data_IF_530356069954
#
_entry.id   IF_530356069954
#
_cell.length_a   1.000
_cell.length_b   1.000
_cell.length_c   1.000
_cell.angle_alpha   90.00
_cell.angle_beta   90.00
_cell.angle_gamma   90.00
#
_symmetry.space_group_name_H-M   'P 1'
#
loop_
_entity.id
_entity.type
_entity.pdbx_description
1 polymer ?
#
# COMPACT_ATOMS: atom_id res chain seq x y z
N UNK A 1 -8.02 2.53 33.43
CA UNK A 1 -8.16 1.64 32.60
C UNK A 1 -9.58 1.86 32.53
N UNK A 2 -10.28 2.81 31.60
CA UNK A 2 -11.51 2.87 31.12
C UNK A 2 -11.74 1.47 30.34
N UNK A 3 -12.07 0.74 30.32
CA UNK A 3 -12.52 -0.04 28.95
C UNK A 3 -13.71 0.50 28.46
N UNK A 4 -13.41 1.15 26.97
CA UNK A 4 -14.72 1.53 26.10
C UNK A 4 -15.41 0.32 25.52
N UNK A 5 -16.63 0.28 26.38
CA UNK A 5 -17.39 -1.02 25.85
C UNK A 5 -17.91 -0.53 24.36
N UNK A 6 -18.16 -1.59 22.72
CA UNK A 6 -18.37 -1.06 21.52
C UNK A 6 -19.10 -0.15 21.67
N UNK A 7 -19.03 0.93 21.59
CA UNK A 7 -19.40 2.26 21.44
C UNK A 7 -20.26 2.28 19.96
N UNK A 8 -22.14 2.47 19.39
CA UNK A 8 -22.34 2.52 18.16
C UNK A 8 -21.39 3.93 17.15
N UNK A 9 -21.19 3.56 16.23
CA UNK A 9 -20.31 4.01 15.36
C UNK A 9 -21.55 4.53 14.76
N UNK A 10 -21.35 6.09 14.81
CA UNK A 10 -22.01 7.22 14.06
C UNK A 10 -22.22 6.76 12.72
N UNK A 11 -20.63 7.05 12.25
CA UNK A 11 -20.44 6.47 10.50
C UNK A 11 -19.58 5.37 10.17
N UNK A 12 -19.56 4.54 9.59
CA UNK A 12 -18.87 3.43 9.08
C UNK A 12 -18.59 3.81 7.47
N UNK A 13 -16.81 3.63 7.28
CA UNK A 13 -16.47 4.30 5.77
C UNK A 13 -16.23 3.03 5.71
N UNK A 14 -15.87 1.96 4.47
CA UNK A 14 -15.66 1.05 3.73
C UNK A 14 -15.14 1.71 2.31
N UNK A 15 -14.32 0.94 1.96
CA UNK A 15 -13.28 1.39 0.83
C UNK A 15 -13.08 0.03 0.06
N UNK A 16 -13.34 -0.52 0.35
CA UNK A 16 -12.98 -2.04 -0.62
C UNK A 16 -14.37 -2.61 -0.65
N UNK A 17 -14.53 -3.32 -2.59
CA UNK A 17 -15.70 -3.47 -2.70
C UNK A 17 -15.68 -5.04 -2.62
N UNK A 18 -14.99 -5.97 -2.39
CA UNK A 18 -14.26 -7.59 -2.37
C UNK A 18 -14.60 -8.32 -1.62
N UNK A 19 -14.50 -7.94 -0.55
CA UNK A 19 -13.86 -9.01 0.45
C UNK A 19 -15.47 -9.17 1.71
N UNK A 20 -16.43 -10.47 1.48
CA UNK A 20 -17.27 -10.91 2.55
C UNK A 20 -17.22 -10.67 3.68
N UNK A 21 -16.01 -10.53 4.80
CA UNK A 21 -15.89 -10.01 6.15
C UNK A 21 -16.08 -8.51 6.59
N UNK A 22 -16.02 -7.85 5.16
CA UNK A 22 -16.20 -6.42 5.54
C UNK A 22 -17.73 -6.09 5.74
N UNK A 23 -18.61 -6.67 4.68
CA UNK A 23 -19.97 -6.76 5.01
C UNK A 23 -20.30 -7.20 6.17
N UNK A 24 -19.87 -8.82 6.65
CA UNK A 24 -20.32 -9.42 8.20
C UNK A 24 -19.96 -7.84 8.83
N UNK A 25 -18.67 -7.50 9.27
CA UNK A 25 -18.06 -6.38 10.37
C UNK A 25 -19.60 -5.27 9.65
N UNK A 26 -19.65 -4.72 8.93
CA UNK A 26 -20.30 -3.56 8.47
C UNK A 26 -21.83 -3.95 9.35
N UNK A 27 -21.94 -4.59 9.18
CA UNK A 27 -23.74 -5.33 9.61
C UNK A 27 -23.49 -5.40 11.43
N UNK A 28 -22.54 -6.17 11.58
CA UNK A 28 -22.28 -5.98 13.40
C UNK A 28 -22.38 -5.07 14.08
N UNK A 29 -21.82 -3.90 12.84
CA UNK A 29 -21.34 -2.59 14.06
C UNK A 29 -22.27 -1.89 13.98
N UNK A 30 -23.47 -2.30 13.39
CA UNK A 30 -24.46 -1.08 13.42
C UNK A 30 -24.57 0.43 12.68
N UNK A 31 -24.07 1.05 12.08
CA UNK A 31 -23.47 2.29 12.48
C UNK A 31 -25.18 2.76 12.45
N UNK A 32 -25.12 4.16 12.69
CA UNK A 32 -26.14 5.45 12.31
C UNK A 32 -25.74 5.27 10.80
N UNK A 33 -24.73 5.65 10.14
CA UNK A 33 -25.02 6.42 8.29
C UNK A 33 -23.36 5.49 7.99
N UNK A 34 -23.31 5.12 6.73
CA UNK A 34 -22.58 3.94 6.32
C UNK A 34 -22.40 4.65 4.52
N UNK A 35 -21.17 5.09 4.29
CA UNK A 35 -20.32 5.23 3.13
C UNK A 35 -19.67 4.46 2.81
N UNK A 36 -19.77 3.94 1.18
CA UNK A 36 -19.15 3.28 1.30
C UNK A 36 -18.95 3.12 -0.54
N UNK A 37 -18.46 1.71 -0.97
CA UNK A 37 -18.06 1.46 -2.42
C UNK A 37 -18.48 0.28 -3.07
N UNK A 38 -19.45 -0.44 -1.99
CA UNK A 38 -20.28 -1.64 -2.42
C UNK A 38 -21.04 -1.74 -3.09
N UNK A 39 -20.80 -2.41 -3.86
CA UNK A 39 -22.36 -2.58 -5.25
C UNK A 39 -23.06 -3.80 -4.58
N UNK A 40 -24.56 -3.48 -4.79
CA UNK A 40 -25.33 -4.80 -4.84
C UNK A 40 -25.66 -5.46 -3.53
N UNK A 41 -26.14 -4.97 -2.38
CA UNK A 41 -26.29 -5.75 -1.29
C UNK A 41 -26.99 -4.68 -0.47
N UNK A 42 -28.22 -4.53 -1.04
CA UNK A 42 -29.07 -3.13 -0.15
C UNK A 42 -29.75 -4.13 0.60
N UNK A 43 -29.87 -5.40 1.09
CA UNK A 43 -30.60 -6.05 1.57
C UNK A 43 -30.00 -6.01 2.92
N UNK A 44 -29.06 -6.05 3.25
CA UNK A 44 -28.24 -6.27 4.65
C UNK A 44 -27.98 -4.81 5.28
N UNK A 45 -27.84 -3.81 4.42
CA UNK A 45 -27.67 -2.60 5.20
C UNK A 45 -29.26 -1.83 6.09
N UNK A 46 -29.02 -2.12 7.36
CA UNK A 46 -29.72 -1.19 8.33
C UNK A 46 -29.12 -1.02 9.17
N UNK A 47 -28.97 0.72 8.45
CA UNK A 47 -28.41 1.82 8.94
C UNK A 47 -29.62 3.22 8.43
N UNK A 48 -29.75 4.25 9.12
CA UNK A 48 -30.59 5.19 9.08
C UNK A 48 -30.57 6.00 7.47
N UNK A 49 -29.15 5.67 7.40
CA UNK A 49 -28.74 6.99 6.11
C UNK A 49 -27.59 5.58 5.70
N UNK A 50 -27.81 5.75 3.67
CA UNK A 50 -25.94 5.16 3.04
C UNK A 50 -26.00 5.75 2.22
N UNK A 51 -24.75 5.60 1.31
CA UNK A 51 -24.25 6.40 -0.04
C UNK A 51 -23.21 5.47 0.05
N UNK A 52 -23.69 5.02 -1.13
CA UNK A 52 -22.66 3.83 -2.13
C UNK A 52 -22.04 4.66 -3.09
N UNK A 53 -20.85 4.89 -3.35
CA UNK A 53 -20.24 5.12 -4.73
C UNK A 53 -19.86 4.44 -5.13
N UNK A 54 -20.60 3.92 -6.67
CA UNK A 54 -19.92 3.31 -7.79
C UNK A 54 -18.09 3.47 -8.00
N UNK A 55 -17.70 2.30 -8.46
CA UNK A 55 -16.67 2.13 -8.58
C UNK A 55 -16.25 2.34 -10.20
N UNK A 56 -15.34 3.65 -9.90
CA UNK A 56 -15.65 4.28 -11.87
C UNK A 56 -14.04 3.64 -12.34
N UNK A 57 -13.64 3.09 -13.11
CA UNK A 57 -12.38 2.37 -13.72
C UNK A 57 -11.85 3.25 -14.50
N UNK A 58 -11.81 4.62 -14.38
CA UNK A 58 -11.24 5.46 -15.74
C UNK A 58 -11.10 6.83 -14.62
N UNK A 59 -11.14 6.71 -13.42
CA UNK A 59 -10.58 7.30 -12.37
C UNK A 59 -9.49 6.96 -11.54
N UNK A 60 -8.49 7.31 -11.31
CA UNK A 60 -7.57 6.78 -10.35
C UNK A 60 -8.26 6.86 -8.76
N UNK A 61 -7.45 5.51 -8.57
CA UNK A 61 -8.28 5.12 -6.79
C UNK A 61 -8.20 6.15 -5.67
N UNK A 62 -7.16 6.69 -5.92
CA UNK A 62 -6.75 7.94 -5.20
C UNK A 62 -8.01 8.72 -5.09
N UNK A 63 -8.49 8.94 -6.33
CA UNK A 63 -9.42 10.32 -6.60
C UNK A 63 -11.03 9.80 -6.16
N UNK A 64 -11.12 8.28 -6.39
CA UNK A 64 -12.39 7.74 -5.92
C UNK A 64 -12.20 7.58 -4.37
N UNK A 65 -11.53 7.14 -3.77
CA UNK A 65 -11.55 7.68 -2.80
C UNK A 65 -11.91 9.14 -2.13
N UNK A 66 -10.89 9.85 -2.60
CA UNK A 66 -11.25 11.09 -2.23
C UNK A 66 -12.67 12.17 -1.79
N UNK A 67 -13.61 10.96 -3.10
CA UNK A 67 -15.02 11.50 -3.03
C UNK A 67 -15.89 11.33 -1.52
N UNK A 68 -15.15 10.55 -0.39
CA UNK A 68 -15.52 10.43 0.62
C UNK A 68 -15.80 11.15 2.02
N UNK A 69 -14.51 12.07 1.77
CA UNK A 69 -14.26 13.25 2.67
C UNK A 69 -15.22 14.45 2.14
N UNK A 70 -15.50 14.51 0.95
CA UNK A 70 -16.32 15.54 -0.02
C UNK A 70 -17.47 15.04 0.82
N UNK A 71 -18.70 14.13 0.47
CA UNK A 71 -19.99 13.68 1.41
C UNK A 71 -19.75 14.31 2.61
N UNK A 72 -18.85 13.91 3.68
CA UNK A 72 -18.49 14.44 4.70
C UNK A 72 -18.06 15.88 5.06
N UNK A 73 -18.47 16.65 4.26
CA UNK A 73 -17.91 17.65 4.23
C UNK A 73 -16.79 18.34 4.64
N UNK A 74 -15.39 17.29 4.87
CA UNK A 74 -14.36 17.19 5.19
C UNK A 74 -13.70 17.64 3.86
N UNK A 75 -13.10 19.34 4.79
CA UNK A 75 -12.02 19.91 2.97
C UNK A 75 -10.71 19.84 3.79
N UNK A 76 -9.60 19.71 2.80
CA UNK A 76 -8.19 19.74 2.70
C UNK A 76 -7.83 19.19 1.23
N UNK A 77 -6.35 19.54 1.46
CA UNK A 77 -5.38 19.07 0.82
C UNK A 77 -4.76 17.67 0.41
N UNK A 78 -5.25 16.91 -0.40
CA UNK A 78 -4.71 15.39 -0.30
C UNK A 78 -3.34 15.15 -0.15
N UNK A 79 -2.37 14.07 0.29
CA UNK A 79 -1.71 14.30 -0.02
C UNK A 79 -1.42 13.10 0.80
N UNK A 80 -0.24 11.85 -0.11
CA UNK A 80 0.09 10.50 0.39
C UNK A 80 1.27 10.75 1.26
N UNK A 81 0.94 10.70 2.35
CA UNK A 81 2.18 10.72 3.61
C UNK A 81 2.40 9.20 4.27
N UNK A 82 3.82 8.72 4.62
CA UNK A 82 4.11 7.70 4.91
C UNK A 82 4.91 8.20 5.90
N UNK A 83 4.41 8.26 7.45
CA UNK A 83 5.05 8.90 8.33
C UNK A 83 6.59 7.94 8.91
N UNK A 84 7.29 7.38 8.61
CA UNK A 84 8.63 7.19 8.26
C UNK A 84 8.60 7.17 10.26
N UNK A 85 8.60 5.90 11.31
CA UNK A 85 8.88 6.29 12.68
C UNK A 85 10.66 5.46 12.44
N UNK A 86 11.25 6.33 13.92
CA UNK A 86 12.52 6.57 13.69
C UNK A 86 12.62 5.13 14.64
N UNK A 87 12.49 4.05 14.85
CA UNK A 87 12.74 2.50 14.59
C UNK A 87 12.95 2.28 13.48
N UNK A 88 11.79 2.41 12.32
CA UNK A 88 11.92 1.90 11.41
C UNK A 88 13.02 2.39 10.28
N UNK A 89 13.67 3.69 10.94
CA UNK A 89 14.96 4.38 10.07
C UNK A 89 16.03 3.78 10.62
N UNK A 90 16.52 3.54 12.07
CA UNK A 90 17.48 2.62 12.76
C UNK A 90 17.44 0.73 12.50
N UNK A 91 16.42 0.50 12.20
CA UNK A 91 16.44 -0.90 11.30
C UNK A 91 16.89 -1.12 9.99
N UNK A 92 16.19 0.07 9.04
CA UNK A 92 16.95 0.54 7.84
C UNK A 92 18.32 0.33 7.70
N UNK A 93 18.67 1.19 8.71
CA UNK A 93 20.04 1.82 9.08
C UNK A 93 20.71 0.23 8.88
N UNK A 94 20.79 -0.38 10.33
CA UNK A 94 21.23 -1.40 10.94
C UNK A 94 21.38 -2.68 9.47
N UNK A 95 20.70 -2.81 8.83
CA UNK A 95 20.52 -3.95 7.68
C UNK A 95 21.38 -3.07 6.62
N UNK A 96 21.23 -1.65 6.34
CA UNK A 96 22.51 -1.45 5.34
C UNK A 96 23.55 -1.49 5.44
N UNK A 97 24.23 -1.26 7.21
CA UNK A 97 25.18 -1.23 7.61
C UNK A 97 25.70 -2.59 7.29
N UNK A 98 25.26 -3.88 8.09
CA UNK A 98 25.19 -5.12 8.15
C UNK A 98 25.35 -5.56 6.90
N UNK A 99 25.32 -4.79 5.73
CA UNK A 99 25.55 -5.24 3.98
C UNK A 99 26.71 -4.15 3.39
N UNK A 100 27.44 -3.58 4.68
CA UNK A 100 28.78 -3.18 4.17
C UNK A 100 28.40 -1.39 3.46
N UNK A 101 27.13 -1.12 3.78
CA UNK A 101 26.75 0.36 3.39
C UNK A 101 26.79 1.07 4.30
N UNK A 102 28.43 1.99 4.18
CA UNK A 102 28.17 3.26 5.56
C UNK A 102 26.83 4.22 5.34
N UNK A 103 26.77 4.68 6.63
CA UNK A 103 25.43 5.56 6.81
C UNK A 103 26.20 6.72 5.66
N UNK A 104 25.48 7.47 5.53
CA UNK A 104 25.29 8.66 4.00
C UNK A 104 25.91 8.41 3.17
N UNK A 105 26.48 7.27 2.81
CA UNK A 105 26.63 6.83 1.43
C UNK A 105 25.35 6.77 0.72
N UNK A 106 25.46 7.76 -0.27
CA UNK A 106 24.29 7.20 -1.64
C UNK A 106 23.80 6.35 -2.11
N UNK A 107 23.03 5.51 -2.96
CA UNK A 107 22.83 4.07 -3.11
C UNK A 107 21.70 4.24 -4.06
N UNK A 108 21.20 3.26 -5.25
CA UNK A 108 20.18 3.19 -5.78
C UNK A 108 19.63 1.82 -5.76
N UNK A 109 17.93 1.96 -5.50
CA UNK A 109 17.10 1.09 -4.95
C UNK A 109 15.90 1.17 -5.96
N UNK A 110 15.84 -0.42 -6.13
CA UNK A 110 15.58 -1.87 -7.24
C UNK A 110 14.77 -2.39 -6.46
N UNK A 111 13.27 -2.18 -6.71
CA UNK A 111 12.32 -3.04 -6.27
C UNK A 111 11.55 -3.73 -7.51
N UNK A 112 12.36 -4.91 -8.16
CA UNK A 112 12.25 -6.12 -9.59
C UNK A 112 10.71 -7.04 -9.34
N UNK A 113 10.34 -7.07 -7.97
CA UNK A 113 9.09 -7.94 -8.17
C UNK A 113 7.79 -6.90 -7.61
N UNK A 114 6.83 -7.55 -8.22
CA UNK A 114 5.35 -7.26 -8.30
C UNK A 114 4.27 -8.43 -8.12
N UNK A 115 4.42 -9.34 -7.14
CA UNK A 115 4.01 -10.17 -6.79
C UNK A 115 3.04 -11.25 -7.76
N UNK A 116 3.19 -10.38 -8.73
CA UNK A 116 2.55 -11.33 -10.10
C UNK A 116 3.67 -11.21 -11.24
N UNK A 117 4.36 -12.67 -11.40
CA UNK A 117 5.72 -13.01 -12.54
C UNK A 117 5.06 -12.44 -14.03
N UNK A 118 4.01 -12.10 -14.08
CA UNK A 118 3.80 -11.37 -15.36
C UNK A 118 3.94 -10.32 -15.70
N UNK A 119 4.00 -9.25 -14.69
CA UNK A 119 4.43 -7.90 -14.66
C UNK A 119 5.87 -7.55 -14.32
N UNK A 120 6.78 -8.64 -13.82
CA UNK A 120 8.29 -8.70 -13.73
C UNK A 120 8.52 -7.91 -15.18
N UNK A 121 9.40 -7.37 -15.03
CA UNK A 121 10.64 -6.85 -16.31
C UNK A 121 11.61 -8.11 -16.10
N UNK A 122 12.46 -8.23 -17.16
CA UNK A 122 13.03 -9.84 -17.36
C UNK A 122 14.36 -9.29 -16.55
N UNK A 123 14.74 -10.42 -16.34
CA UNK A 123 16.29 -10.16 -14.85
C UNK A 123 17.49 -9.56 -15.74
N UNK A 124 17.56 -10.23 -17.55
CA UNK A 124 19.05 -9.49 -17.92
C UNK A 124 18.46 -7.78 -18.03
N UNK A 125 17.60 -7.42 -18.21
CA UNK A 125 17.28 -5.79 -18.21
C UNK A 125 17.68 -5.21 -17.22
N UNK A 126 16.76 -5.99 -16.03
CA UNK A 126 17.41 -5.26 -14.51
C UNK A 126 18.62 -5.27 -14.23
N UNK A 127 19.54 -6.41 -14.73
CA UNK A 127 20.70 -6.76 -14.43
C UNK A 127 21.40 -5.20 -15.51
N UNK A 128 21.23 -4.93 -16.80
CA UNK A 128 21.63 -4.60 -17.45
C UNK A 128 21.78 -3.02 -17.30
N UNK A 129 20.60 -2.22 -16.87
CA UNK A 129 20.29 -1.33 -16.03
C UNK A 129 20.68 -0.44 -14.99
N UNK A 130 21.25 -1.81 -14.09
CA UNK A 130 22.05 -1.65 -12.68
C UNK A 130 22.89 -1.41 -13.12
N UNK A 131 24.04 -2.39 -13.86
CA UNK A 131 25.53 -2.13 -14.31
C UNK A 131 25.49 -0.96 -15.16
N UNK A 132 24.69 -0.04 -15.61
CA UNK A 132 24.99 0.97 -16.25
C UNK A 132 25.02 2.20 -15.11
N UNK A 133 23.58 2.36 -14.46
CA UNK A 133 23.88 2.86 -13.16
C UNK A 133 24.74 2.80 -12.12
N UNK A 134 25.17 1.69 -11.67
CA UNK A 134 26.43 1.72 -10.63
C UNK A 134 27.08 1.76 -11.27
N UNK A 135 27.63 1.55 -12.39
CA UNK A 135 29.16 2.08 -13.04
C UNK A 135 28.87 3.43 -13.44
N UNK A 136 27.76 4.53 -13.89
CA UNK A 136 28.20 6.25 -14.09
C UNK A 136 28.07 6.64 -12.85
N UNK A 137 27.46 6.58 -11.98
CA UNK A 137 26.79 7.22 -10.44
C UNK A 137 28.15 6.47 -9.21
N UNK A 138 28.85 5.65 -9.64
CA UNK A 138 29.71 5.06 -8.34
C UNK A 138 28.83 4.52 -7.30
N UNK A 139 27.50 4.19 -7.11
CA UNK A 139 27.17 3.82 -6.63
C UNK A 139 26.41 2.66 -6.33
N UNK A 140 26.52 1.84 -5.03
CA UNK A 140 25.48 0.87 -4.72
C UNK A 140 24.61 0.50 -5.29
N UNK A 141 23.95 -1.13 -5.92
CA UNK A 141 22.92 -1.08 -6.09
C UNK A 141 22.07 -1.80 -4.26
N UNK A 142 20.51 -1.28 -4.17
CA UNK A 142 19.85 -2.11 -3.01
C UNK A 142 18.78 -2.69 -3.66
N UNK A 143 18.39 -3.61 -3.10
CA UNK A 143 17.22 -4.71 -4.00
C UNK A 143 16.58 -4.74 -2.92
N UNK A 144 15.41 -4.22 -3.14
CA UNK A 144 13.86 -4.16 -2.15
C UNK A 144 13.14 -4.96 -3.05
N UNK A 145 12.41 -6.52 -1.80
CA UNK A 145 11.39 -7.24 -2.42
C UNK A 145 10.75 -8.07 -0.70
N UNK A 146 10.29 -8.54 -1.18
CA UNK A 146 9.16 -9.74 -0.35
C UNK A 146 10.60 -11.06 0.07
N UNK A 147 10.07 -11.55 1.29
CA UNK A 147 11.30 -13.10 1.41
C UNK A 147 11.25 -13.84 0.05
N UNK A 148 9.84 -14.42 -0.90
CA UNK A 148 10.37 -14.91 -1.82
C UNK A 148 10.46 -14.41 -3.25
N UNK A 149 11.13 -13.06 -3.08
CA UNK A 149 11.14 -12.81 -4.18
C UNK A 149 13.13 -12.65 -3.81
N UNK A 150 13.84 -13.04 -3.43
CA UNK A 150 14.94 -13.59 -3.24
C UNK A 150 15.81 -14.20 -4.44
N UNK A 151 14.70 -15.11 -4.76
CA UNK A 151 15.84 -15.87 -5.97
C UNK A 151 15.44 -14.68 -7.49
N UNK A 152 14.47 -13.81 -7.36
CA UNK A 152 15.05 -12.87 -8.89
C UNK A 152 15.71 -11.90 -7.90
N UNK A 153 15.79 -11.63 -7.12
CA UNK A 153 16.78 -10.50 -6.36
C UNK A 153 18.47 -11.33 -6.68
N UNK A 154 18.67 -12.15 -6.24
CA UNK A 154 19.93 -13.46 -6.89
C UNK A 154 20.16 -13.18 -8.19
N UNK A 155 19.03 -13.32 -9.14
CA UNK A 155 19.83 -14.15 -10.52
C UNK A 155 19.82 -12.29 -10.69
N UNK A 156 19.15 -11.50 -10.84
CA UNK A 156 19.43 -9.94 -10.84
C UNK A 156 20.90 -9.66 -10.49
N UNK A 157 21.31 -9.96 -9.01
CA UNK A 157 22.66 -9.53 -8.73
C UNK A 157 23.86 -10.83 -9.57
N UNK A 158 23.42 -11.65 -10.46
CA UNK A 158 24.38 -12.19 -10.72
C UNK A 158 24.58 -12.51 -12.17
N UNK A 159 23.57 -11.78 -12.56
CA UNK A 159 23.01 -11.12 -14.06
C UNK A 159 23.18 -13.09 -15.04
N UNK A 160 22.37 -13.58 -13.86
CA UNK A 160 22.38 -15.05 -14.47
C UNK A 160 20.15 -15.19 -14.87
N UNK A 161 20.07 -15.67 -15.98
CA UNK A 161 18.91 -16.13 -16.19
C UNK A 161 18.48 -17.21 -15.90
#
# INVERSE_FOLDING_TARGET
SQQVGPGRYDVLITTTTTHPWVLYLSVCIQPTAWIGMLPGWDRYRDCAEDVMLAYEPDVYEAGSLLRIPKILDCHGTPALIYKVQEAERMEARRVLEENGLKTGRPFLALAPGSGWMGKNWPVDRFFEVCSILSSRYHMPIVILGAPEERDLASQIGAGKT
#
